data_IF_821988973983
#
_entry.id   IF_821988973983
#
_cell.length_a   1.000
_cell.length_b   1.000
_cell.length_c   1.000
_cell.angle_alpha   90.00
_cell.angle_beta   90.00
_cell.angle_gamma   90.00
#
_symmetry.space_group_name_H-M   'P 1'
#
loop_
_entity.id
_entity.type
_entity.pdbx_description
1 polymer ?
#
# COMPACT_ATOMS: atom_id res chain seq x y z
N UNK A 1 12.37 -3.30 -35.25
CA UNK A 1 11.22 -2.66 -34.24
C UNK A 1 12.21 -2.59 -33.15
N UNK A 2 12.79 -1.29 -33.04
CA UNK A 2 13.18 -1.62 -31.71
C UNK A 2 12.98 -2.32 -30.01
N UNK A 3 14.11 -3.34 -29.79
CA UNK A 3 13.27 -3.81 -29.02
C UNK A 3 13.43 -3.10 -27.30
N UNK A 4 12.52 -2.83 -26.68
CA UNK A 4 12.93 -2.03 -25.05
C UNK A 4 13.97 -3.47 -24.56
N UNK A 5 14.82 -2.00 -23.91
CA UNK A 5 15.61 -2.20 -23.18
C UNK A 5 16.02 -1.59 -21.40
N UNK A 6 15.64 -2.73 -20.67
CA UNK A 6 15.55 -1.75 -19.45
C UNK A 6 16.93 -0.74 -19.62
N UNK A 7 16.14 0.10 -18.39
CA UNK A 7 16.48 1.46 -17.89
C UNK A 7 17.46 2.41 -19.27
N UNK A 8 17.02 2.24 -21.02
CA UNK A 8 17.38 2.79 -21.69
C UNK A 8 16.21 3.98 -21.75
N UNK A 9 16.31 5.11 -22.42
CA UNK A 9 15.54 6.22 -22.24
C UNK A 9 14.86 6.10 -23.73
N UNK A 10 13.57 6.57 -22.96
CA UNK A 10 12.47 6.71 -24.71
C UNK A 10 11.60 8.04 -25.05
N UNK A 11 11.66 8.47 -26.17
CA UNK A 11 10.89 9.52 -26.29
C UNK A 11 9.07 8.87 -25.87
N UNK A 12 7.93 9.60 -25.88
CA UNK A 12 6.99 9.14 -26.30
C UNK A 12 6.64 8.71 -27.65
N UNK A 13 7.46 9.69 -28.81
CA UNK A 13 6.77 8.96 -30.07
C UNK A 13 7.69 7.73 -30.58
N UNK A 14 9.27 7.19 -30.04
CA UNK A 14 9.53 6.32 -29.62
C UNK A 14 8.93 5.07 -29.17
N UNK A 15 8.52 5.31 -27.96
CA UNK A 15 7.03 4.61 -27.09
C UNK A 15 5.66 4.09 -28.25
N UNK A 16 5.50 5.07 -28.56
CA UNK A 16 4.44 4.80 -29.73
C UNK A 16 4.93 4.14 -30.96
N UNK A 17 5.90 4.19 -31.39
CA UNK A 17 6.50 3.43 -33.17
C UNK A 17 6.60 2.32 -32.33
N UNK A 18 6.70 1.56 -30.78
CA UNK A 18 6.91 0.27 -30.29
C UNK A 18 5.81 -0.49 -30.18
N UNK A 19 5.03 -0.06 -29.95
CA UNK A 19 3.33 -0.50 -29.02
C UNK A 19 2.20 -0.01 -30.10
N UNK A 20 2.14 0.80 -30.95
CA UNK A 20 1.34 1.41 -31.96
C UNK A 20 1.80 1.44 -33.50
N UNK A 21 2.40 2.59 -33.53
CA UNK A 21 3.00 2.88 -34.94
C UNK A 21 1.82 2.83 -35.94
N UNK A 22 0.38 3.07 -35.72
CA UNK A 22 -0.49 3.25 -36.66
C UNK A 22 -1.11 4.19 -36.60
N UNK A 23 -1.61 4.95 -35.60
CA UNK A 23 -2.91 5.61 -35.32
C UNK A 23 -1.97 7.20 -35.39
N UNK A 24 -2.37 8.12 -35.49
CA UNK A 24 -1.53 9.16 -35.91
C UNK A 24 -1.30 9.61 -34.51
N UNK A 25 0.45 10.14 -34.37
CA UNK A 25 0.66 10.23 -33.50
C UNK A 25 1.26 12.02 -33.44
N UNK A 26 0.79 12.71 -32.04
CA UNK A 26 0.74 14.30 -31.85
C UNK A 26 1.98 14.45 -30.61
N UNK A 27 2.71 15.13 -30.87
CA UNK A 27 3.29 15.50 -29.47
C UNK A 27 2.50 16.33 -28.69
N UNK A 28 2.29 16.37 -27.44
CA UNK A 28 1.53 17.19 -26.94
C UNK A 28 0.03 17.02 -26.58
N UNK A 29 -0.78 15.93 -27.51
CA UNK A 29 -2.13 16.07 -27.94
C UNK A 29 -2.59 14.47 -28.41
N UNK A 30 -3.49 14.28 -27.58
CA UNK A 30 -3.73 12.49 -28.29
C UNK A 30 -3.42 11.45 -27.04
N UNK A 31 -3.85 10.25 -27.44
CA UNK A 31 -3.71 9.46 -26.19
C UNK A 31 -2.07 8.95 -26.17
N UNK A 32 -1.21 9.03 -27.07
CA UNK A 32 -0.12 8.79 -27.08
C UNK A 32 0.74 10.01 -26.24
N UNK A 33 0.77 11.36 -26.99
CA UNK A 33 1.00 12.48 -26.86
C UNK A 33 0.49 12.64 -25.38
N UNK A 34 -0.36 12.82 -24.54
CA UNK A 34 -0.65 13.92 -23.21
C UNK A 34 -1.01 12.77 -21.78
N UNK A 35 -1.56 11.71 -22.62
CA UNK A 35 -2.25 10.49 -21.47
C UNK A 35 -0.97 9.51 -20.39
N UNK A 36 -1.35 9.82 -19.01
CA UNK A 36 -0.30 8.95 -18.43
C UNK A 36 -0.75 7.42 -18.64
N UNK A 37 -1.76 6.62 -18.78
CA UNK A 37 -2.09 5.46 -18.99
C UNK A 37 -2.70 5.51 -20.57
N UNK A 38 -2.00 4.69 -21.34
CA UNK A 38 -2.51 4.81 -22.60
C UNK A 38 -2.91 2.43 -23.01
N UNK A 39 -3.61 2.63 -23.10
CA UNK A 39 -4.22 0.81 -23.20
C UNK A 39 -3.60 0.88 -24.78
N UNK A 40 -2.92 -0.25 -25.08
CA UNK A 40 -1.97 -0.51 -26.09
C UNK A 40 -3.41 -1.47 -27.50
N UNK A 41 -3.36 -0.65 -28.09
CA UNK A 41 -4.11 -1.18 -29.35
C UNK A 41 -3.88 -3.04 -29.82
N UNK A 42 -4.65 -3.63 -29.71
CA UNK A 42 -5.39 -4.95 -29.95
C UNK A 42 -4.25 -5.80 -29.27
N UNK A 43 -3.93 -5.42 -27.71
CA UNK A 43 -3.54 -6.15 -26.63
C UNK A 43 -4.51 -5.85 -25.41
N UNK A 44 -5.64 -6.74 -25.67
CA UNK A 44 -6.38 -6.63 -24.39
C UNK A 44 -5.63 -6.83 -23.07
N UNK A 45 -6.13 -5.55 -22.11
CA UNK A 45 -5.96 -5.73 -20.43
C UNK A 45 -3.78 -5.34 -20.74
N UNK A 46 -3.38 -4.96 -21.73
CA UNK A 46 -1.90 -4.24 -21.66
C UNK A 46 -1.84 -3.11 -21.79
N UNK A 47 -1.48 -2.47 -21.21
CA UNK A 47 -1.32 -0.86 -20.78
C UNK A 47 0.39 -0.39 -20.68
N UNK A 48 0.83 0.70 -21.61
CA UNK A 48 2.13 1.70 -20.68
C UNK A 48 1.31 2.52 -20.21
N UNK A 49 2.13 2.31 -18.80
CA UNK A 49 1.95 3.58 -17.79
C UNK A 49 3.34 4.84 -17.82
N UNK A 50 2.99 5.87 -18.26
CA UNK A 50 4.18 7.31 -17.84
C UNK A 50 3.75 7.92 -16.85
N UNK A 51 4.54 7.79 -15.96
CA UNK A 51 5.15 8.12 -14.69
C UNK A 51 5.98 9.50 -14.65
N UNK A 52 5.31 10.79 -14.04
CA UNK A 52 6.74 11.40 -14.18
C UNK A 52 6.60 11.89 -12.46
N UNK A 53 7.16 11.60 -11.87
CA UNK A 53 8.02 11.83 -9.97
C UNK A 53 7.80 13.70 -9.85
N UNK A 54 7.71 13.99 -8.59
CA UNK A 54 8.01 15.56 -8.21
C UNK A 54 6.68 16.43 -9.07
N UNK A 55 6.09 15.98 -9.28
CA UNK A 55 4.66 16.68 -9.58
C UNK A 55 4.32 17.04 -8.60
N UNK A 56 4.20 17.85 -7.74
CA UNK A 56 3.74 18.58 -6.86
C UNK A 56 2.72 19.43 -6.95
N UNK A 57 1.58 19.31 -7.10
CA UNK A 57 0.63 20.10 -7.47
C UNK A 57 -0.09 20.29 -5.94
N UNK A 58 -0.11 21.81 -5.76
CA UNK A 58 -0.55 22.20 -4.18
C UNK A 58 -1.64 21.50 -4.14
N UNK A 59 -1.71 21.10 -2.82
CA UNK A 59 -3.17 19.88 -2.21
C UNK A 59 -3.15 18.40 -2.53
N UNK A 60 -1.81 17.61 -3.18
CA UNK A 60 -1.51 16.58 -3.01
C UNK A 60 -0.83 15.73 -1.92
N UNK A 61 -2.08 15.11 -1.26
CA UNK A 61 -1.29 14.40 0.21
C UNK A 61 -0.20 13.64 0.33
N UNK A 62 -0.11 12.97 -1.38
CA UNK A 62 0.83 11.73 -1.97
C UNK A 62 1.70 11.72 -2.37
N UNK A 63 2.81 11.47 -2.29
CA UNK A 63 3.74 11.44 -3.44
C UNK A 63 4.15 10.05 -4.05
N UNK A 64 4.14 9.65 -4.85
CA UNK A 64 4.44 8.75 -5.99
C UNK A 64 6.09 8.34 -5.22
N UNK A 65 6.22 6.74 -5.13
CA UNK A 65 7.67 6.82 -4.65
C UNK A 65 8.03 5.06 -5.25
N UNK A 66 9.13 4.69 -5.46
CA UNK A 66 9.61 3.55 -5.59
C UNK A 66 10.27 3.17 -4.26
N UNK A 67 10.13 1.64 -4.03
CA UNK A 67 11.00 1.44 -2.53
C UNK A 67 12.30 0.70 -3.12
N UNK A 68 12.85 0.06 -2.01
CA UNK A 68 14.74 -0.32 -2.55
C UNK A 68 13.99 -1.78 -3.14
N UNK A 69 13.14 -2.03 -2.72
CA UNK A 69 12.53 -4.08 -3.43
C UNK A 69 11.96 -3.47 -5.06
N UNK A 70 11.45 -2.23 -5.02
CA UNK A 70 11.04 -1.87 -6.49
C UNK A 70 9.39 -1.87 -6.04
N UNK A 71 9.06 -1.75 -5.47
CA UNK A 71 7.72 -1.62 -4.72
C UNK A 71 7.53 0.16 -5.21
N UNK A 72 6.37 0.21 -6.58
CA UNK A 72 6.00 1.67 -7.02
C UNK A 72 4.84 1.73 -6.50
N UNK A 73 4.41 2.54 -5.76
CA UNK A 73 3.41 3.62 -4.78
C UNK A 73 2.51 4.67 -6.29
N UNK A 74 1.72 4.41 -6.68
CA UNK A 74 1.49 4.61 -7.43
C UNK A 74 -0.16 5.39 -7.75
N UNK A 75 -0.58 6.55 -8.45
CA UNK A 75 -2.47 6.46 -8.05
C UNK A 75 -3.17 6.51 -9.63
N UNK A 76 -4.07 6.31 -9.55
CA UNK A 76 -4.95 6.90 -10.88
C UNK A 76 -5.28 8.08 -11.11
N UNK A 77 -6.11 8.55 -12.36
CA UNK A 77 -6.27 9.56 -12.59
C UNK A 77 -7.30 9.89 -11.33
N UNK A 78 -7.30 11.48 -11.10
CA UNK A 78 -8.20 12.05 -10.59
C UNK A 78 -9.90 11.91 -10.73
N UNK A 79 -9.85 11.41 -11.86
CA UNK A 79 -11.67 10.84 -11.96
C UNK A 79 -12.06 9.47 -12.38
N UNK A 80 -10.94 8.44 -12.09
CA UNK A 80 -10.97 6.81 -12.01
C UNK A 80 -11.15 6.33 -10.94
N UNK A 81 -12.77 5.92 -10.38
CA UNK A 81 -12.58 5.53 -9.36
C UNK A 81 -12.77 3.78 -8.62
N UNK A 82 -13.30 3.19 -8.04
CA UNK A 82 -13.08 1.54 -8.20
C UNK A 82 -13.85 0.86 -8.86
N UNK A 83 -14.84 1.67 -9.58
CA UNK A 83 -16.00 0.97 -10.56
C UNK A 83 -15.64 1.28 -11.88
N UNK A 84 -14.75 2.29 -12.24
CA UNK A 84 -14.01 2.44 -13.43
C UNK A 84 -13.50 1.34 -14.09
N UNK A 85 -13.86 1.11 -15.31
CA UNK A 85 -13.86 -0.42 -16.21
C UNK A 85 -11.90 -0.68 -16.02
N UNK A 86 -11.12 0.35 -16.43
CA UNK A 86 -9.89 0.73 -16.71
C UNK A 86 -9.24 -0.19 -15.10
N UNK A 87 -9.96 0.65 -13.63
CA UNK A 87 -9.40 0.17 -12.55
C UNK A 87 -9.38 -0.84 -12.41
N UNK A 88 -10.99 -1.34 -12.79
CA UNK A 88 -10.98 -2.88 -12.47
C UNK A 88 -10.07 -3.95 -13.45
N UNK A 89 -9.48 -3.51 -13.74
CA UNK A 89 -8.61 -4.31 -15.15
C UNK A 89 -7.08 -4.19 -14.67
N UNK A 90 -6.95 -3.03 -14.14
CA UNK A 90 -5.39 -3.17 -12.75
C UNK A 90 -5.99 -4.08 -11.77
N UNK A 91 -7.42 -4.04 -10.97
CA UNK A 91 -7.24 -4.73 -10.01
C UNK A 91 -7.42 -6.38 -10.37
N UNK A 92 -7.72 -6.94 -11.41
CA UNK A 92 -7.73 -7.76 -12.14
C UNK A 92 -6.47 -8.07 -12.92
N UNK A 93 -5.16 -7.63 -12.21
CA UNK A 93 -4.17 -7.68 -13.92
C UNK A 93 -3.19 -8.93 -13.30
N UNK A 94 -3.43 -9.76 -13.99
CA UNK A 94 -2.39 -11.36 -13.74
C UNK A 94 -1.25 -11.03 -14.84
N UNK A 95 -0.19 -10.28 -14.23
CA UNK A 95 0.97 -10.13 -14.84
C UNK A 95 1.78 -11.20 -15.91
N UNK A 96 1.22 -12.64 -15.41
CA UNK A 96 1.17 -13.93 -16.56
C UNK A 96 0.62 -14.02 -17.54
N UNK A 97 0.03 -13.45 -17.98
CA UNK A 97 -1.34 -13.00 -18.87
C UNK A 97 -0.70 -11.95 -20.25
N UNK A 98 -0.69 -10.56 -19.28
CA UNK A 98 -0.77 -9.02 -19.57
C UNK A 98 0.23 -8.50 -19.22
N UNK A 99 0.77 -7.66 -19.89
CA UNK A 99 1.48 -6.60 -19.86
C UNK A 99 1.27 -5.03 -19.23
N UNK A 100 1.86 -4.80 -18.14
CA UNK A 100 2.24 -2.93 -17.86
C UNK A 100 2.85 -3.15 -18.18
N UNK A 101 3.70 -1.79 -18.82
CA UNK A 101 5.44 -1.24 -19.01
C UNK A 101 5.25 -0.05 -18.44
N UNK A 102 5.62 -0.04 -17.45
CA UNK A 102 6.18 1.14 -16.77
C UNK A 102 7.28 2.01 -18.00
N UNK A 103 7.35 3.30 -17.58
CA UNK A 103 7.82 4.58 -18.14
C UNK A 103 8.21 5.56 -17.52
N UNK A 104 9.41 5.76 -16.75
CA UNK A 104 9.47 6.76 -15.58
C UNK A 104 10.16 7.80 -15.98
N UNK A 105 9.71 9.15 -15.43
CA UNK A 105 11.29 10.38 -15.11
C UNK A 105 10.59 10.52 -14.17
N UNK A 106 12.16 11.57 -13.20
CA UNK A 106 11.81 12.24 -12.26
C UNK A 106 11.13 14.05 -12.67
N UNK A 107 11.31 13.76 -13.71
CA UNK A 107 10.89 15.17 -14.14
C UNK A 107 10.67 15.49 -15.53
N UNK A 108 9.20 16.78 -15.44
CA UNK A 108 9.13 16.79 -16.99
C UNK A 108 10.21 17.92 -18.20
N UNK A 109 11.06 18.93 -17.55
CA UNK A 109 11.52 19.54 -17.96
C UNK A 109 12.93 19.68 -17.55
N UNK A 110 13.85 19.80 -18.13
CA UNK A 110 15.23 19.56 -18.13
C UNK A 110 15.36 20.74 -17.33
N UNK A 111 15.84 21.28 -16.39
CA UNK A 111 16.53 22.42 -16.15
C UNK A 111 17.94 23.32 -16.36
N UNK A 112 18.89 22.55 -17.26
CA UNK A 112 19.70 22.93 -17.99
C UNK A 112 19.41 23.20 -19.38
N UNK A 113 18.63 22.28 -20.38
CA UNK A 113 18.44 22.53 -21.78
C UNK A 113 16.70 23.00 -22.01
N UNK A 114 15.95 23.43 -21.05
CA UNK A 114 14.59 23.57 -21.22
C UNK A 114 14.17 22.56 -22.41
N UNK A 115 14.31 21.22 -22.42
CA UNK A 115 13.88 20.22 -22.88
C UNK A 115 12.84 19.62 -22.67
N UNK A 116 11.90 18.67 -23.04
CA UNK A 116 10.79 17.69 -22.39
C UNK A 116 12.11 16.58 -22.33
N UNK A 117 11.78 15.74 -20.57
CA UNK A 117 12.58 14.86 -20.35
C UNK A 117 12.42 13.50 -21.01
N UNK A 118 13.17 12.67 -21.80
CA UNK A 118 12.77 11.37 -22.14
C UNK A 118 12.52 10.34 -20.92
N UNK A 119 11.42 9.18 -20.90
CA UNK A 119 10.97 8.23 -20.26
C UNK A 119 12.08 7.27 -19.80
N UNK A 120 12.75 6.79 -19.18
CA UNK A 120 13.53 5.55 -18.97
C UNK A 120 12.20 4.13 -19.10
N UNK A 121 12.45 3.12 -19.37
CA UNK A 121 11.94 2.13 -19.08
C UNK A 121 12.63 1.03 -18.01
N UNK A 122 11.37 1.24 -17.26
CA UNK A 122 11.53 0.54 -15.42
C UNK A 122 10.60 -0.97 -15.37
N UNK A 123 10.90 -1.59 -16.88
CA UNK A 123 10.42 -2.62 -17.03
C UNK A 123 9.05 -3.29 -16.45
N UNK A 124 8.31 -4.23 -16.48
CA UNK A 124 6.84 -4.25 -16.73
C UNK A 124 6.42 -4.75 -14.91
N UNK A 125 5.11 -4.61 -14.66
CA UNK A 125 4.33 -4.64 -13.65
C UNK A 125 3.99 -5.14 -13.06
N UNK A 126 3.34 -5.92 -11.58
CA UNK A 126 2.71 -6.71 -11.06
C UNK A 126 1.80 -6.19 -10.59
N UNK A 127 0.61 -6.24 -10.37
CA UNK A 127 -0.14 -6.03 -9.47
C UNK A 127 -0.13 -6.54 -7.78
N UNK A 128 0.14 -5.83 -6.94
CA UNK A 128 0.40 -6.03 -5.41
C UNK A 128 -1.34 -5.42 -4.63
N UNK A 129 -1.41 -4.35 -4.70
CA UNK A 129 -2.41 -3.75 -3.50
C UNK A 129 -3.05 -2.90 -4.14
N UNK A 130 -4.28 -2.62 -3.25
CA UNK A 130 -4.69 -0.96 -4.07
C UNK A 130 -5.52 -0.48 -2.94
N UNK A 131 -5.85 0.95 -2.39
CA UNK A 131 -6.39 1.16 -1.18
C UNK A 131 -7.92 1.57 -1.63
N UNK A 132 -8.78 0.76 -0.97
CA UNK A 132 -10.40 0.82 -0.96
C UNK A 132 -11.00 2.13 -0.37
N UNK A 133 -10.39 2.94 0.44
CA UNK A 133 -11.11 3.55 0.86
C UNK A 133 -10.99 5.19 0.73
N UNK A 134 -10.20 5.48 -0.63
CA UNK A 134 -10.14 6.40 -1.37
C UNK A 134 -11.08 6.34 -3.20
N UNK A 135 -12.00 6.29 -2.95
CA UNK A 135 -12.86 5.88 -4.39
C UNK A 135 -12.01 6.92 -5.67
N UNK A 136 -11.31 8.29 -5.67
CA UNK A 136 -10.94 9.23 -6.73
C UNK A 136 -10.17 10.04 -5.99
N UNK A 137 -8.72 9.86 -6.45
CA UNK A 137 -8.20 8.47 -7.07
C UNK A 137 -7.50 7.58 -6.53
N UNK A 138 -7.44 6.23 -6.97
CA UNK A 138 -7.21 5.12 -6.29
C UNK A 138 -5.99 5.03 -6.36
N UNK A 139 -5.62 4.37 -5.23
CA UNK A 139 -4.19 4.29 -4.86
C UNK A 139 -3.71 3.09 -4.94
N UNK A 140 -2.56 2.62 -5.63
CA UNK A 140 -2.17 1.36 -5.64
C UNK A 140 -0.63 1.18 -6.20
N UNK A 141 -0.54 -0.01 -5.51
CA UNK A 141 1.57 -0.87 -5.07
C UNK A 141 0.80 -1.84 -6.32
N UNK A 142 2.63 -1.42 -6.80
CA UNK A 142 2.75 -2.31 -7.63
C UNK A 142 4.58 -3.14 -7.50
N UNK A 143 4.27 -3.75 -7.89
CA UNK A 143 5.97 -4.53 -7.92
C UNK A 143 6.69 -4.49 -8.99
N UNK A 144 7.78 -3.74 -9.69
CA UNK A 144 8.52 -4.13 -10.67
C UNK A 144 9.20 -5.66 -10.66
N UNK A 145 8.37 -6.03 -12.20
CA UNK A 145 9.45 -7.29 -12.40
C UNK A 145 10.80 -7.82 -12.37
N UNK A 146 11.16 -6.92 -13.20
CA UNK A 146 12.77 -6.63 -13.45
C UNK A 146 13.68 -5.65 -12.85
N UNK A 147 13.25 -5.17 -11.94
CA UNK A 147 13.99 -4.20 -10.97
C UNK A 147 15.44 -4.64 -10.12
N UNK A 148 15.63 -6.39 -9.95
CA UNK A 148 16.55 -7.05 -9.79
C UNK A 148 17.68 -6.52 -10.22
N UNK A 149 17.73 -5.87 -11.25
CA UNK A 149 18.90 -5.52 -12.44
C UNK A 149 19.21 -3.42 -12.43
N UNK A 150 18.39 -2.69 -11.65
CA UNK A 150 18.28 -1.61 -11.06
C UNK A 150 19.63 -1.57 -10.28
N UNK A 151 20.93 -1.41 -10.54
CA UNK A 151 21.90 -0.71 -9.52
C UNK A 151 21.56 0.49 -8.65
N UNK A 152 21.94 0.55 -7.89
CA UNK A 152 22.35 2.27 -7.23
C UNK A 152 22.84 3.40 -7.81
N UNK A 153 23.97 2.79 -8.74
CA UNK A 153 24.14 3.75 -9.88
C UNK A 153 23.43 4.20 -11.16
N UNK A 154 22.01 3.36 -11.50
CA UNK A 154 21.09 3.27 -12.40
C UNK A 154 20.35 4.59 -11.66
N UNK A 155 20.03 3.94 -10.20
CA UNK A 155 19.14 4.88 -9.42
C UNK A 155 19.51 6.75 -9.45
N UNK A 156 20.94 6.64 -9.15
CA UNK A 156 21.69 7.97 -9.31
C UNK A 156 21.73 8.59 -10.61
N UNK A 157 21.57 7.93 -11.61
CA UNK A 157 21.59 8.63 -12.66
C UNK A 157 20.41 8.74 -13.67
N UNK A 158 19.26 8.12 -12.97
CA UNK A 158 18.10 8.82 -13.23
C UNK A 158 17.48 9.69 -12.18
N UNK A 159 18.35 10.09 -11.07
CA UNK A 159 18.00 11.38 -10.00
C UNK A 159 17.05 10.53 -9.18
N UNK A 160 16.49 9.21 -9.02
CA UNK A 160 15.87 8.40 -8.96
C UNK A 160 16.01 8.34 -7.43
N UNK A 161 15.67 8.42 -6.02
CA UNK A 161 15.30 8.64 -4.80
C UNK A 161 14.36 7.36 -4.53
N UNK A 162 15.20 6.15 -4.17
CA UNK A 162 14.61 5.07 -3.39
C UNK A 162 13.80 5.39 -2.13
N UNK A 163 12.87 5.06 -1.66
CA UNK A 163 12.33 5.35 -0.34
C UNK A 163 12.37 3.70 0.20
N UNK A 164 13.48 3.64 1.65
CA UNK A 164 13.59 3.07 2.15
C UNK A 164 12.72 1.98 2.84
N UNK A 165 12.25 0.76 2.56
CA UNK A 165 11.00 -0.04 2.44
C UNK A 165 10.69 0.16 3.92
N UNK A 166 9.41 -0.01 3.81
CA UNK A 166 8.58 0.00 4.85
C UNK A 166 9.31 -0.79 6.22
N UNK A 167 9.81 -0.26 6.78
CA UNK A 167 10.65 -0.40 8.15
C UNK A 167 9.69 -0.81 9.52
N UNK A 168 9.09 -1.82 9.68
CA UNK A 168 8.13 -2.64 11.20
C UNK A 168 9.57 -3.34 11.51
N UNK A 169 9.81 -2.94 12.82
CA UNK A 169 10.86 -3.37 13.97
C UNK A 169 10.08 -4.11 14.78
N UNK A 170 9.87 -5.40 15.00
CA UNK A 170 9.42 -6.52 15.82
C UNK A 170 10.23 -5.73 17.37
N UNK A 171 9.43 -5.72 18.20
CA UNK A 171 9.57 -5.58 19.63
C UNK A 171 8.88 -6.79 20.23
N UNK A 172 9.87 -6.78 21.77
CA UNK A 172 9.21 -7.93 23.03
C UNK A 172 7.57 -6.94 23.09
N UNK A 173 6.68 -8.21 23.81
CA UNK A 173 5.99 -7.35 24.28
C UNK A 173 5.97 -6.63 25.41
N UNK A 174 5.25 -5.27 25.82
CA UNK A 174 5.42 -4.62 27.14
C UNK A 174 5.65 -5.43 28.69
N UNK A 175 6.21 -5.28 29.56
CA UNK A 175 5.50 -5.71 30.36
C UNK A 175 4.49 -5.78 31.41
N UNK A 176 3.37 -6.69 31.30
CA UNK A 176 1.79 -6.30 31.81
C UNK A 176 1.74 -5.20 32.93
N UNK A 177 1.12 -4.25 32.87
CA UNK A 177 1.32 -3.07 34.11
C UNK A 177 0.55 -3.66 35.03
N UNK A 178 0.61 -3.69 36.30
CA UNK A 178 -0.57 -4.08 37.43
C UNK A 178 -2.20 -3.19 37.39
N UNK A 179 -2.93 -3.96 37.88
CA UNK A 179 -4.39 -3.36 37.44
C UNK A 179 -4.80 -2.41 38.24
N UNK A 180 -4.39 -1.11 37.52
CA UNK A 180 -4.68 0.37 37.75
C UNK A 180 -6.04 0.22 37.89
N UNK A 181 -6.45 0.65 39.21
CA UNK A 181 -8.20 1.55 39.84
C UNK A 181 -8.18 2.17 38.69
N UNK A 182 -9.26 2.05 37.68
CA UNK A 182 -9.82 3.65 36.86
C UNK A 182 -10.75 4.24 37.75
N UNK A 183 -10.08 5.43 37.87
CA UNK A 183 -11.17 6.66 38.47
C UNK A 183 -11.64 7.34 37.34
N UNK A 184 -13.16 7.19 37.46
CA UNK A 184 -14.22 8.38 36.61
C UNK A 184 -13.54 9.87 36.85
N UNK A 185 -13.34 10.48 35.58
CA UNK A 185 -12.57 12.16 35.36
C UNK A 185 -13.95 12.84 34.97
N UNK A 186 -14.49 13.22 35.23
CA UNK A 186 -16.15 14.15 34.94
C UNK A 186 -15.36 15.45 34.76
N UNK A 187 -14.09 15.57 34.18
CA UNK A 187 -13.70 16.61 33.55
C UNK A 187 -14.45 16.20 32.07
N UNK A 188 -15.10 18.11 31.86
CA UNK A 188 -15.06 18.26 29.83
C UNK A 188 -14.08 18.50 29.34
N UNK A 189 -14.10 17.46 28.55
CA UNK A 189 -12.86 17.67 27.24
C UNK A 189 -14.05 17.68 25.85
N UNK A 190 -13.40 18.95 25.35
CA UNK A 190 -14.21 19.16 24.02
C UNK A 190 -13.55 18.22 23.24
N UNK A 191 -13.78 17.24 22.66
CA UNK A 191 -13.27 16.04 21.89
C UNK A 191 -14.10 16.52 20.45
N UNK A 192 -13.20 16.74 19.32
CA UNK A 192 -13.83 16.68 17.91
C UNK A 192 -13.85 15.31 17.57
N UNK A 193 -14.77 14.44 18.32
CA UNK A 193 -14.99 13.58 17.55
C UNK A 193 -14.92 12.86 16.15
N UNK A 194 -15.50 13.70 15.08
CA UNK A 194 -15.65 13.43 13.98
C UNK A 194 -14.16 13.54 13.15
N UNK A 195 -13.64 14.29 13.72
CA UNK A 195 -11.69 15.06 13.21
C UNK A 195 -11.28 13.95 13.52
N UNK A 196 -11.27 13.47 14.95
CA UNK A 196 -10.57 12.49 15.32
C UNK A 196 -10.92 11.53 14.88
N UNK A 197 -11.98 10.67 14.80
CA UNK A 197 -12.18 9.57 14.33
C UNK A 197 -11.48 9.17 12.73
N UNK A 198 -11.95 10.11 11.80
CA UNK A 198 -11.51 9.71 10.43
C UNK A 198 -9.49 10.09 10.36
N UNK A 199 -9.08 10.79 11.72
CA UNK A 199 -7.64 10.63 11.11
C UNK A 199 -6.99 9.27 11.84
N UNK A 200 -7.85 8.64 12.99
CA UNK A 200 -7.88 7.64 13.48
C UNK A 200 -7.80 6.46 12.43
N UNK A 201 -8.91 6.25 11.48
CA UNK A 201 -9.17 5.12 11.08
C UNK A 201 -7.82 5.44 9.66
N UNK A 202 -8.10 6.92 9.04
CA UNK A 202 -6.65 6.47 8.31
C UNK A 202 -5.15 6.22 8.84
N UNK A 203 -4.68 6.14 9.98
CA UNK A 203 -3.88 5.27 10.26
C UNK A 203 -3.89 3.91 10.84
N UNK A 204 -4.98 3.70 10.94
CA UNK A 204 -5.36 2.17 10.99
C UNK A 204 -5.43 1.41 10.13
N UNK A 205 -5.83 2.32 8.79
CA UNK A 205 -5.73 1.73 7.69
C UNK A 205 -4.15 1.58 7.05
N UNK A 206 -3.46 2.45 7.22
CA UNK A 206 -2.13 2.92 7.11
C UNK A 206 -0.87 1.62 8.15
N UNK A 207 -1.26 1.34 8.90
CA UNK A 207 -1.09 0.62 9.60
C UNK A 207 -1.39 -1.58 9.44
N UNK A 208 -2.78 -1.13 9.02
CA UNK A 208 -2.95 -2.13 8.43
C UNK A 208 -1.82 -2.89 6.64
N UNK A 209 -1.86 -1.99 6.28
CA UNK A 209 -1.21 -1.85 4.63
C UNK A 209 0.55 -2.49 5.56
N UNK A 210 0.83 -1.91 6.00
CA UNK A 210 2.54 -2.08 6.81
C UNK A 210 2.62 -3.25 6.99
N UNK A 211 1.27 -3.81 8.08
CA UNK A 211 1.64 -5.02 8.20
C UNK A 211 1.52 -5.92 7.44
N UNK A 212 0.66 -5.76 6.52
CA UNK A 212 0.54 -7.07 5.36
C UNK A 212 1.56 -6.88 4.40
N UNK A 213 2.23 -5.74 4.17
CA UNK A 213 3.06 -5.88 3.25
C UNK A 213 4.67 -6.20 3.83
N UNK A 214 4.94 -6.09 5.37
CA UNK A 214 5.49 -6.71 6.31
C UNK A 214 5.36 -8.73 6.20
N UNK A 215 4.36 -8.34 6.31
CA UNK A 215 4.07 -9.82 6.12
C UNK A 215 3.98 -11.08 4.68
N UNK A 216 3.81 -10.29 3.82
CA UNK A 216 3.88 -10.55 2.59
C UNK A 216 5.31 -10.95 1.85
N UNK A 217 6.46 -9.72 2.59
CA UNK A 217 7.81 -9.71 2.49
C UNK A 217 8.41 -11.07 2.91
N UNK A 218 8.40 -10.98 4.61
CA UNK A 218 8.45 -12.24 5.31
C UNK A 218 8.19 -13.42 4.71
N UNK A 219 7.10 -13.76 3.66
CA UNK A 219 6.83 -15.50 3.05
C UNK A 219 7.73 -15.29 1.53
N UNK A 220 7.89 -13.99 0.67
CA UNK A 220 7.97 -14.21 -0.40
C UNK A 220 10.18 -14.34 0.38
N UNK A 221 10.64 -13.78 0.85
CA UNK A 221 12.15 -13.74 1.78
C UNK A 221 12.60 -15.54 2.47
N UNK A 222 11.57 -16.47 2.81
CA UNK A 222 11.27 -17.67 3.47
C UNK A 222 10.65 -18.22 2.41
N UNK A 223 10.75 -18.11 0.58
CA UNK A 223 10.89 -18.95 -0.52
C UNK A 223 8.85 -19.65 -0.45
N UNK A 224 8.36 -19.07 0.33
CA UNK A 224 6.87 -19.25 0.55
C UNK A 224 5.94 -18.43 -0.62
N UNK A 225 6.15 -18.36 -1.80
CA UNK A 225 5.43 -17.26 -2.84
C UNK A 225 3.94 -17.63 -2.44
N UNK A 226 3.79 -19.26 -2.15
CA UNK A 226 2.44 -20.00 -2.36
C UNK A 226 1.45 -19.57 -1.39
N UNK A 227 2.22 -18.72 0.44
CA UNK A 227 1.40 -18.37 1.14
C UNK A 227 1.01 -16.84 0.41
N UNK A 228 2.81 -16.29 0.08
CA UNK A 228 2.34 -15.21 0.07
C UNK A 228 1.19 -14.19 -0.96
N UNK A 229 0.82 -15.48 -1.76
CA UNK A 229 -0.40 -14.79 -2.89
C UNK A 229 -1.76 -15.03 -2.76
N UNK A 230 -1.91 -15.42 -1.22
CA UNK A 230 -3.17 -16.22 -0.46
C UNK A 230 -3.69 -15.53 0.76
N UNK A 231 -2.41 -14.21 0.79
CA UNK A 231 -2.45 -13.57 2.25
C UNK A 231 -3.58 -12.37 1.84
N UNK A 232 -5.22 -12.36 2.24
CA UNK A 232 -5.70 -11.23 2.26
C UNK A 232 -6.37 -10.34 3.37
N UNK A 233 -5.98 -9.15 2.82
CA UNK A 233 -6.53 -7.96 3.50
C UNK A 233 -7.72 -7.79 3.63
N UNK A 234 -8.65 -8.26 4.68
CA UNK A 234 -10.13 -8.98 5.49
C UNK A 234 -11.05 -7.73 5.55
N UNK A 235 -10.33 -6.71 6.26
CA UNK A 235 -11.03 -5.62 6.23
C UNK A 235 -11.70 -4.70 5.11
N UNK A 236 -10.67 -4.91 4.14
CA UNK A 236 -10.81 -4.43 2.74
C UNK A 236 -11.87 -4.67 1.75
N UNK A 237 -11.82 -5.96 2.04
CA UNK A 237 -12.46 -6.77 0.96
C UNK A 237 -13.70 -7.30 1.54
N UNK A 238 -13.35 -7.46 2.60
CA UNK A 238 -15.26 -8.54 3.53
C UNK A 238 -15.54 -7.34 4.17
N UNK A 239 -15.12 -6.61 4.67
CA UNK A 239 -15.72 -4.90 5.68
C UNK A 239 -15.33 -5.33 6.96
N UNK A 240 -15.36 -4.28 7.95
CA UNK A 240 -15.08 -3.95 9.43
C UNK A 240 -16.33 -4.66 10.32
N UNK A 241 -16.47 -6.48 9.75
CA UNK A 241 -16.76 -7.02 10.90
C UNK A 241 -16.70 -8.49 10.74
N UNK A 242 -15.61 -8.53 10.34
CA UNK A 242 -14.95 -10.20 10.01
C UNK A 242 -14.26 -10.53 12.11
N UNK A 243 -13.67 -9.86 12.36
CA UNK A 243 -13.49 -9.99 13.50
C UNK A 243 -11.24 -9.52 13.58
N UNK A 244 -11.05 -9.57 12.75
CA UNK A 244 -10.15 -9.23 11.98
C UNK A 244 -9.42 -8.33 11.05
N UNK A 245 -8.59 -8.23 10.99
CA UNK A 245 -8.13 -7.24 9.56
C UNK A 245 -7.14 -8.05 8.53
N UNK A 246 -6.35 -9.07 8.73
CA UNK A 246 -5.82 -9.94 7.89
C UNK A 246 -5.93 -11.18 7.94
N UNK A 247 -5.88 -12.00 6.57
CA UNK A 247 -6.06 -13.36 6.75
C UNK A 247 -4.58 -13.78 6.05
N UNK A 248 -3.73 -14.62 7.15
CA UNK A 248 -2.55 -14.60 6.90
C UNK A 248 -1.86 -16.82 7.22
N UNK A 249 -1.32 -17.01 7.32
CA UNK A 249 -0.80 -18.20 7.69
C UNK A 249 0.40 -18.56 8.31
N UNK A 250 0.64 -19.57 9.31
CA UNK A 250 1.55 -19.77 9.70
C UNK A 250 2.45 -20.54 9.26
N UNK A 251 3.50 -20.31 9.31
CA UNK A 251 4.44 -21.76 8.76
C UNK A 251 4.83 -22.44 7.97
N UNK A 252 3.82 -23.57 9.04
CA UNK A 252 3.12 -24.61 8.37
C UNK A 252 1.61 -24.79 7.45
N UNK A 253 1.83 -23.48 6.96
CA UNK A 253 0.33 -23.04 6.41
C UNK A 253 -0.80 -23.27 6.97
N UNK A 254 -1.13 -23.64 8.21
CA UNK A 254 -2.43 -23.79 8.91
C UNK A 254 -3.01 -21.72 8.94
N UNK A 255 -4.00 -21.14 8.97
CA UNK A 255 -4.50 -20.10 8.94
C UNK A 255 -3.89 -19.46 10.17
N UNK A 256 -3.74 -17.91 10.32
CA UNK A 256 -3.45 -16.65 11.62
C UNK A 256 -4.13 -15.63 10.86
N UNK A 257 -5.37 -15.60 12.02
CA UNK A 257 -5.65 -14.32 11.88
C UNK A 257 -5.21 -13.27 12.49
N UNK A 258 -5.28 -11.53 11.38
CA UNK A 258 -4.31 -10.59 12.23
C UNK A 258 -5.31 -9.56 12.80
N UNK A 259 -5.58 -9.23 14.03
CA UNK A 259 -6.02 -7.65 14.45
C UNK A 259 -4.85 -6.69 14.55
N UNK A 260 -4.72 -5.52 13.68
CA UNK A 260 -4.23 -4.46 13.55
C UNK A 260 -4.61 -3.11 14.32
N UNK A 261 -3.75 -2.99 15.52
CA UNK A 261 -4.03 -1.77 16.41
C UNK A 261 -2.63 -0.51 16.15
N UNK A 262 -3.43 0.73 15.11
CA UNK A 262 -1.93 1.14 15.22
C UNK A 262 -1.86 2.79 15.94
N UNK A 263 -1.00 3.16 16.61
CA UNK A 263 -0.64 4.24 17.16
C UNK A 263 0.58 5.21 16.44
N UNK A 264 0.62 6.31 16.49
CA UNK A 264 1.91 7.38 16.53
C UNK A 264 2.29 7.35 17.87
N UNK A 265 1.66 7.34 18.84
CA UNK A 265 2.34 7.18 20.71
C UNK A 265 2.87 5.78 20.65
N UNK A 266 3.89 5.87 21.82
CA UNK A 266 4.59 5.14 22.27
C UNK A 266 4.13 3.69 22.82
N UNK A 267 5.07 2.50 23.02
CA UNK A 267 4.07 1.71 23.09
C UNK A 267 3.43 0.89 24.22
N UNK A 268 3.21 1.96 25.13
CA UNK A 268 2.17 1.94 25.91
C UNK A 268 1.23 2.36 25.61
N UNK A 269 0.35 3.39 24.77
CA UNK A 269 -0.99 3.71 24.51
C UNK A 269 -1.82 3.36 24.38
N UNK A 270 -2.53 3.36 24.87
CA UNK A 270 -4.05 2.75 24.70
C UNK A 270 -4.79 2.42 23.82
N UNK A 271 -5.61 1.44 23.51
CA UNK A 271 -6.36 0.91 22.17
C UNK A 271 -7.34 0.75 22.60
N UNK A 272 -8.60 0.61 21.44
CA UNK A 272 -9.51 0.35 21.58
C UNK A 272 -9.82 -1.16 20.37
N UNK A 273 -10.51 -1.97 21.60
CA UNK A 273 -10.82 -3.28 20.93
C UNK A 273 -12.36 -3.19 20.57
N UNK A 274 -13.40 -4.04 19.97
CA UNK A 274 -14.73 -3.94 19.13
C UNK A 274 -14.90 -5.50 19.74
N UNK A 275 -16.17 -6.24 20.61
CA UNK A 275 -17.20 -7.09 20.96
C UNK A 275 -16.33 -8.38 20.01
N UNK A 276 -16.36 -7.45 18.71
CA UNK A 276 -16.55 -8.81 17.89
C UNK A 276 -15.05 -9.45 17.99
N UNK A 277 -14.27 -8.45 17.33
CA UNK A 277 -12.72 -8.76 18.09
C UNK A 277 -12.42 -9.60 18.93
N UNK A 278 -12.96 -9.26 20.41
CA UNK A 278 -12.55 -9.74 21.24
C UNK A 278 -13.41 -11.80 21.60
N UNK A 279 -14.83 -11.32 21.18
CA UNK A 279 -15.32 -12.98 20.57
C UNK A 279 -14.64 -13.90 19.54
N UNK A 280 -14.02 -13.21 18.68
CA UNK A 280 -13.06 -14.29 17.60
C UNK A 280 -11.87 -14.59 18.09
N UNK A 281 -11.39 -13.79 18.85
CA UNK A 281 -10.01 -14.04 19.57
C UNK A 281 -10.27 -15.27 20.64
N UNK A 282 -11.36 -15.15 21.12
CA UNK A 282 -11.62 -16.65 22.25
C UNK A 282 -11.77 -17.50 21.55
N UNK A 283 -12.57 -17.68 20.24
CA UNK A 283 -13.24 -18.68 19.29
C UNK A 283 -12.10 -19.15 19.14
N UNK A 284 -10.79 -18.46 18.07
CA UNK A 284 -9.59 -18.91 17.42
C UNK A 284 -8.57 -18.52 18.40
N UNK A 285 -8.64 -19.02 19.59
CA UNK A 285 -7.31 -18.18 20.16
C UNK A 285 -6.00 -19.20 19.82
N UNK A 286 -6.25 -20.23 19.38
CA UNK A 286 -4.60 -20.73 18.81
C UNK A 286 -4.24 -20.14 17.54
N UNK A 287 -5.02 -19.47 16.50
CA UNK A 287 -4.82 -19.08 15.18
C UNK A 287 -5.02 -17.57 15.10
N UNK A 288 -5.39 -16.99 16.44
CA UNK A 288 -5.58 -15.23 16.40
C UNK A 288 -4.36 -14.75 17.07
N UNK A 289 -4.32 -13.88 16.44
CA UNK A 289 -2.69 -12.55 16.85
C UNK A 289 -3.36 -11.46 16.68
N UNK A 290 -2.75 -10.09 17.67
CA UNK A 290 -3.34 -9.13 17.35
C UNK A 290 -1.29 -8.17 17.51
N UNK A 291 -1.39 -7.34 15.94
CA UNK A 291 -0.44 -6.58 15.96
C UNK A 291 -0.33 -5.23 16.83
N UNK A 292 0.14 -4.91 17.57
CA UNK A 292 0.29 -3.91 18.25
C UNK A 292 1.76 -2.78 17.34
N UNK A 293 0.99 -2.08 16.29
CA UNK A 293 2.01 -0.81 15.83
C UNK A 293 1.80 0.15 16.69
N UNK A 294 3.21 0.82 16.84
CA UNK A 294 3.42 1.73 18.00
C UNK A 294 4.57 2.83 17.16
N UNK A 295 4.77 4.00 17.55
CA UNK A 295 5.75 5.15 17.34
C UNK A 295 5.63 5.04 15.44
N UNK A 296 4.18 5.03 14.73
CA UNK A 296 4.21 5.04 13.50
C UNK A 296 4.69 6.22 13.08
N UNK A 297 5.02 6.62 11.77
CA UNK A 297 5.93 7.05 11.05
C UNK A 297 5.13 7.82 9.90
N UNK A 298 4.08 8.82 9.76
CA UNK A 298 3.87 8.67 8.00
C UNK A 298 4.67 9.01 7.03
N UNK A 299 5.85 9.73 7.32
CA UNK A 299 6.45 10.15 6.71
C UNK A 299 7.37 9.77 5.74
N UNK A 300 7.57 8.21 6.68
CA UNK A 300 8.53 7.09 6.00
C UNK A 300 7.64 6.03 6.17
N UNK A 301 6.89 5.78 6.29
CA UNK A 301 6.02 4.49 6.66
C UNK A 301 6.80 3.23 7.42
N UNK A 302 7.09 4.12 8.43
CA UNK A 302 7.89 3.02 9.39
C UNK A 302 7.17 2.84 10.76
N UNK A 303 7.49 1.57 11.95
CA UNK A 303 7.49 1.70 13.43
C UNK A 303 7.93 1.15 13.62
N UNK A 304 7.15 0.58 15.36
CA UNK A 304 7.64 -0.80 15.57
C UNK A 304 6.13 -1.21 15.80
N UNK A 305 6.41 -2.86 16.10
CA UNK A 305 5.06 -3.78 16.83
C UNK A 305 5.53 -4.70 17.32
N UNK A 306 4.74 -5.12 18.02
CA UNK A 306 4.86 -6.79 19.21
C UNK A 306 3.64 -7.47 18.63
N UNK A 307 3.79 -8.22 19.48
CA UNK A 307 2.74 -9.45 19.34
C UNK A 307 2.17 -9.53 20.01
N UNK A 308 0.59 -10.18 20.17
CA UNK A 308 -0.27 -10.51 20.79
C UNK A 308 -1.32 -11.51 20.74
N UNK A 309 -0.64 -12.82 21.16
CA UNK A 309 -1.28 -14.13 20.86
C UNK A 309 -2.20 -14.94 21.43
N UNK A 310 -3.63 -15.21 21.05
CA UNK A 310 -4.57 -15.64 21.85
C UNK A 310 -5.70 -15.21 21.83
N UNK A 311 -6.43 -15.34 23.02
CA UNK A 311 -7.54 -15.01 23.69
C UNK A 311 -7.15 -13.59 24.71
N UNK A 312 -7.76 -12.53 23.57
CA UNK A 312 -6.99 -11.23 24.70
C UNK A 312 -8.20 -10.85 25.16
N UNK A 313 -9.49 -11.99 25.73
CA UNK A 313 -10.25 -11.53 26.81
C UNK A 313 -8.90 -12.00 27.97
N UNK A 314 -8.07 -12.88 27.72
CA UNK A 314 -7.38 -13.18 29.50
C UNK A 314 -5.98 -12.67 28.94
N UNK A 315 -5.63 -12.29 27.98
CA UNK A 315 -4.30 -11.59 27.67
C UNK A 315 -4.35 -9.89 28.11
N UNK A 316 -5.29 -9.36 27.97
CA UNK A 316 -5.69 -7.68 27.62
C UNK A 316 -6.59 -7.01 29.40
N UNK A 317 -6.14 -6.11 29.78
CA UNK A 317 -6.89 -5.46 30.85
C UNK A 317 -7.83 -4.86 29.89
N UNK A 318 -8.91 -5.57 30.26
CA UNK A 318 -10.53 -4.36 29.39
C UNK A 318 -11.28 -3.56 30.18
N UNK A 319 -11.26 -2.28 29.76
CA UNK A 319 -11.93 -1.49 30.49
C UNK A 319 -13.22 -0.76 29.31
N UNK A 320 -14.52 -1.20 29.68
CA UNK A 320 -15.46 -0.92 29.11
C UNK A 320 -15.57 0.94 29.23
N UNK A 321 -15.65 1.32 27.47
CA UNK A 321 -15.79 2.63 27.91
C UNK A 321 -17.30 2.91 26.57
N UNK A 322 -18.06 2.27 26.31
CA UNK A 322 -19.57 2.55 25.79
C UNK A 322 -20.39 1.18 26.09
N UNK A 323 -21.31 1.84 25.70
CA UNK A 323 -22.27 0.76 25.95
C UNK A 323 -23.42 1.44 25.24
N UNK A 324 -24.25 0.42 24.52
CA UNK A 324 -25.41 -0.03 23.82
C UNK A 324 -26.60 -0.10 24.86
N UNK A 325 -27.74 0.71 24.87
CA UNK A 325 -28.39 1.08 25.48
C UNK A 325 -29.99 0.86 24.72
N UNK A 326 -30.74 -0.19 25.23
CA UNK A 326 -32.53 -0.12 24.88
C UNK A 326 -33.32 -0.11 25.83
N UNK A 327 -34.29 0.53 25.74
CA UNK A 327 -35.75 0.45 26.47
C UNK A 327 -36.49 -0.65 26.00
#
# INVERSE_FOLDING_TARGET
>A
MKKLELLNQYTREDIYNIFDGVTPFTPGAGTWGIHGIVKIPDRPREYVFFVTFGQDKLGQEFKESITEKGVLTWQSQKKQGLKHPQILDFISHDHQKHNIYLFLRTRKINPKTNKTEPFTYMGRLAYLAHNLEKEHPVLFKWQLLDFEFATNEDCTTLDLTLVKENSLLETSEPEKRGRQEWKNNFSAKKNDFEVSNTKNKKIGLLGELLVFDYIHTQFINAGRHDLAEKIIHTSVVEGDGAGYDIRSFKEDGSPLYLEVKTTKGGINSDFFISPNELAFSEEHHSSYQLIRVYEYNNSNNSGKFYKIEGDLNKRLNLKPVQYSARL
#
